data_IF_873997475211
#
_entry.id   IF_873997475211
#
_cell.length_a   1.000
_cell.length_b   1.000
_cell.length_c   1.000
_cell.angle_alpha   90.00
_cell.angle_beta   90.00
_cell.angle_gamma   90.00
#
_symmetry.space_group_name_H-M   'P 1'
#
loop_
_entity.id
_entity.type
_entity.pdbx_description
1 polymer ?
2 water ?
#
# COMPACT_ATOMS: atom_id res chain seq x y z
N UNK A 1 4.64 3.16 20.39
CA UNK A 1 4.28 2.10 19.44
C UNK A 1 4.81 2.22 18.00
N UNK A 2 5.18 1.03 17.43
CA UNK A 2 5.63 0.92 16.09
C UNK A 2 4.50 1.21 15.08
N UNK A 3 4.81 2.11 14.18
CA UNK A 3 3.89 2.55 13.15
C UNK A 3 4.55 2.51 11.80
N UNK A 4 3.73 2.29 10.76
CA UNK A 4 4.15 2.34 9.40
C UNK A 4 3.26 3.30 8.61
N UNK A 5 3.90 4.28 8.00
CA UNK A 5 3.22 5.29 7.20
C UNK A 5 3.89 5.42 5.84
N UNK A 6 3.06 5.62 4.82
CA UNK A 6 3.47 5.94 3.49
C UNK A 6 3.26 7.41 3.17
N UNK A 7 4.32 7.99 2.60
CA UNK A 7 4.34 9.41 2.31
C UNK A 7 4.46 9.59 0.86
N UNK A 8 3.68 10.54 0.37
CA UNK A 8 3.75 10.99 -1.01
C UNK A 8 4.73 12.13 -1.09
N UNK A 9 5.67 12.06 -2.04
CA UNK A 9 6.69 13.13 -2.14
C UNK A 9 6.76 13.70 -3.56
N UNK A 10 5.85 14.61 -3.90
CA UNK A 10 5.63 14.98 -5.33
C UNK A 10 6.83 15.60 -6.02
N UNK A 11 7.71 16.23 -5.24
CA UNK A 11 8.94 16.73 -5.78
C UNK A 11 10.15 15.86 -6.00
N UNK A 12 10.02 14.59 -5.69
CA UNK A 12 11.03 13.57 -5.84
C UNK A 12 11.17 13.13 -7.33
N UNK A 13 11.73 14.04 -8.14
CA UNK A 13 11.79 13.87 -9.57
C UNK A 13 13.20 13.72 -10.14
N UNK A 14 14.23 13.86 -9.29
CA UNK A 14 15.63 13.85 -9.72
C UNK A 14 16.17 12.50 -9.23
N UNK A 15 17.14 11.96 -9.98
CA UNK A 15 17.59 10.60 -9.79
C UNK A 15 18.14 10.31 -8.39
N UNK A 16 18.76 11.31 -7.70
CA UNK A 16 19.31 11.07 -6.39
C UNK A 16 18.29 11.45 -5.21
N UNK A 17 17.20 12.07 -5.59
CA UNK A 17 16.13 12.55 -4.73
C UNK A 17 15.60 11.49 -3.81
N UNK A 18 15.46 10.22 -4.28
CA UNK A 18 15.07 9.15 -3.33
C UNK A 18 16.02 9.10 -2.14
N UNK A 19 17.31 9.24 -2.42
CA UNK A 19 18.28 9.14 -1.35
C UNK A 19 18.33 10.37 -0.46
N UNK A 20 18.04 11.49 -1.04
CA UNK A 20 17.97 12.73 -0.34
C UNK A 20 16.90 12.58 0.72
N UNK A 21 15.79 11.99 0.34
CA UNK A 21 14.58 11.90 1.18
C UNK A 21 14.80 10.85 2.26
N UNK A 22 15.36 9.70 1.86
CA UNK A 22 15.63 8.63 2.69
C UNK A 22 16.55 9.15 3.80
N UNK A 23 17.68 9.76 3.46
CA UNK A 23 18.60 10.31 4.45
C UNK A 23 17.90 11.24 5.46
N UNK A 24 17.20 12.26 4.92
CA UNK A 24 16.44 13.16 5.79
C UNK A 24 15.51 12.49 6.75
N UNK A 25 14.81 11.43 6.35
CA UNK A 25 13.92 10.78 7.32
C UNK A 25 14.65 9.94 8.34
N UNK A 26 15.66 9.24 7.84
CA UNK A 26 16.38 8.27 8.62
C UNK A 26 17.11 8.94 9.79
N UNK A 27 17.50 10.21 9.60
CA UNK A 27 18.08 11.02 10.68
C UNK A 27 17.12 11.30 11.84
N UNK A 28 15.81 11.18 11.63
CA UNK A 28 14.81 11.46 12.68
C UNK A 28 14.84 10.41 13.73
N UNK A 29 15.20 10.85 14.93
CA UNK A 29 15.22 9.98 16.10
C UNK A 29 13.84 9.29 16.24
N UNK A 30 13.91 7.97 16.17
CA UNK A 30 12.79 7.12 16.51
C UNK A 30 12.32 6.42 15.27
N UNK A 31 12.93 6.78 14.13
CA UNK A 31 12.68 6.03 12.92
C UNK A 31 13.57 4.75 12.81
N UNK A 32 12.94 3.67 12.38
CA UNK A 32 13.52 2.32 12.20
C UNK A 32 13.91 1.93 10.79
N UNK A 33 13.14 2.38 9.84
CA UNK A 33 13.27 1.90 8.47
C UNK A 33 12.59 2.91 7.56
N UNK A 34 13.30 3.25 6.49
CA UNK A 34 12.80 4.05 5.39
C UNK A 34 13.13 3.41 4.03
N UNK A 35 12.08 3.16 3.25
CA UNK A 35 12.31 2.75 1.86
C UNK A 35 11.60 3.72 0.94
N UNK A 36 12.31 4.12 -0.10
CA UNK A 36 11.81 5.13 -1.04
C UNK A 36 11.63 4.51 -2.39
N UNK A 37 10.67 5.02 -3.12
CA UNK A 37 10.38 4.58 -4.50
C UNK A 37 10.22 5.72 -5.43
N UNK A 38 11.16 5.78 -6.36
CA UNK A 38 11.20 6.90 -7.34
C UNK A 38 9.93 6.90 -8.23
N UNK A 39 9.55 5.74 -8.73
CA UNK A 39 8.52 5.66 -9.66
C UNK A 39 7.22 6.27 -9.10
N UNK A 40 6.91 6.00 -7.85
CA UNK A 40 5.62 6.39 -7.29
C UNK A 40 5.84 7.50 -6.31
N UNK A 41 7.02 8.11 -6.33
CA UNK A 41 7.30 9.29 -5.52
C UNK A 41 6.80 9.07 -4.13
N UNK A 42 7.26 7.96 -3.54
CA UNK A 42 6.87 7.73 -2.19
C UNK A 42 7.96 7.22 -1.25
N UNK A 43 7.74 7.41 0.06
CA UNK A 43 8.61 6.88 1.15
C UNK A 43 7.73 6.20 2.19
N UNK A 44 8.10 4.94 2.58
CA UNK A 44 7.40 4.11 3.56
C UNK A 44 8.31 4.09 4.81
N UNK A 45 7.79 4.64 5.92
CA UNK A 45 8.58 4.91 7.12
C UNK A 45 7.99 4.16 8.24
N UNK A 46 8.83 3.34 8.87
CA UNK A 46 8.49 2.58 10.08
C UNK A 46 9.18 3.30 11.28
N UNK A 47 8.38 3.62 12.27
CA UNK A 47 8.87 4.49 13.32
C UNK A 47 8.12 4.25 14.63
N UNK A 48 8.73 4.79 15.70
CA UNK A 48 8.11 4.72 17.00
C UNK A 48 7.37 5.98 17.39
N UNK A 49 6.04 5.89 17.52
CA UNK A 49 5.14 7.01 17.67
C UNK A 49 5.16 7.65 19.07
N UNK A 50 5.90 6.99 19.98
CA UNK A 50 6.29 7.54 21.22
C UNK A 50 7.47 8.45 21.11
N UNK A 51 8.23 8.33 20.02
CA UNK A 51 9.49 9.09 19.82
C UNK A 51 9.38 10.16 18.79
N UNK A 52 8.49 9.95 17.81
CA UNK A 52 8.29 10.90 16.75
C UNK A 52 6.91 10.78 16.15
N UNK A 53 6.62 11.56 15.11
CA UNK A 53 5.27 11.56 14.53
C UNK A 53 5.28 11.90 13.07
N UNK A 54 4.14 11.75 12.41
CA UNK A 54 4.04 11.96 10.98
C UNK A 54 4.38 13.39 10.64
N UNK A 55 3.96 14.34 11.49
CA UNK A 55 4.28 15.73 11.27
C UNK A 55 5.77 16.02 11.34
N UNK A 56 6.48 15.37 12.26
CA UNK A 56 7.90 15.55 12.34
C UNK A 56 8.57 14.94 11.13
N UNK A 57 8.05 13.84 10.60
CA UNK A 57 8.56 13.28 9.36
C UNK A 57 8.36 14.17 8.10
N UNK A 58 7.15 14.69 7.99
CA UNK A 58 6.86 15.53 6.83
C UNK A 58 7.62 16.86 6.99
N UNK A 59 7.89 17.32 8.23
CA UNK A 59 8.79 18.47 8.39
C UNK A 59 10.18 18.07 7.94
N UNK A 60 10.70 16.91 8.30
CA UNK A 60 12.05 16.62 7.87
C UNK A 60 12.21 16.68 6.33
N UNK A 61 11.20 16.15 5.60
CA UNK A 61 11.27 16.06 4.12
C UNK A 61 11.19 17.47 3.55
N UNK A 62 10.31 18.29 4.14
CA UNK A 62 10.12 19.66 3.55
C UNK A 62 11.41 20.45 3.75
N UNK A 63 12.03 20.27 4.91
CA UNK A 63 13.32 20.89 5.21
C UNK A 63 14.37 20.56 4.16
N UNK A 64 14.36 19.29 3.73
CA UNK A 64 15.29 18.87 2.75
C UNK A 64 14.91 19.28 1.34
N UNK A 65 13.72 19.87 1.18
CA UNK A 65 13.33 20.43 -0.11
C UNK A 65 12.09 19.82 -0.71
N UNK A 66 11.56 18.74 -0.10
CA UNK A 66 10.58 17.88 -0.67
C UNK A 66 9.43 17.64 0.33
N UNK A 67 8.55 18.64 0.43
CA UNK A 67 7.36 18.57 1.27
C UNK A 67 6.58 17.28 0.99
N UNK A 68 5.92 16.68 1.98
CA UNK A 68 5.19 15.44 1.76
C UNK A 68 3.94 15.42 2.62
N UNK A 69 3.04 14.48 2.37
CA UNK A 69 1.78 14.21 3.05
C UNK A 69 1.58 12.71 3.04
N UNK A 70 0.64 12.23 3.83
CA UNK A 70 0.22 10.78 3.85
C UNK A 70 -0.34 10.46 2.49
N UNK A 71 0.06 9.32 1.92
CA UNK A 71 -0.39 8.88 0.68
C UNK A 71 -1.93 8.77 0.66
N UNK A 72 -2.52 9.14 -0.48
CA UNK A 72 -3.97 9.10 -0.60
C UNK A 72 -4.54 7.71 -0.91
N UNK B 1 5.96 -2.70 -1.74
CA UNK B 1 5.34 -2.16 -0.44
C UNK B 1 3.98 -2.74 -0.09
N UNK B 2 3.79 -3.06 1.19
CA UNK B 2 2.60 -3.75 1.62
C UNK B 2 1.47 -2.80 1.60
N UNK B 3 0.36 -3.25 1.02
CA UNK B 3 -0.83 -2.38 0.82
C UNK B 3 -2.06 -3.21 1.05
N UNK B 4 -3.07 -2.64 1.69
CA UNK B 4 -4.33 -3.37 1.79
C UNK B 4 -5.45 -2.62 1.04
N UNK B 5 -6.19 -3.38 0.22
CA UNK B 5 -7.32 -2.82 -0.51
C UNK B 5 -8.59 -3.68 -0.30
N UNK B 6 -9.73 -3.01 -0.25
CA UNK B 6 -11.02 -3.71 -0.30
C UNK B 6 -11.61 -3.75 -1.76
N UNK B 7 -11.96 -4.94 -2.25
CA UNK B 7 -12.57 -5.09 -3.54
C UNK B 7 -14.07 -5.49 -3.40
N UNK B 8 -14.95 -4.81 -4.12
CA UNK B 8 -16.36 -5.20 -4.20
C UNK B 8 -16.42 -6.23 -5.32
N UNK B 9 -17.17 -7.33 -5.08
CA UNK B 9 -17.23 -8.49 -6.04
C UNK B 9 -18.67 -8.94 -6.09
N UNK B 10 -19.50 -8.13 -6.74
CA UNK B 10 -20.97 -8.18 -6.59
C UNK B 10 -21.49 -9.49 -7.08
N UNK B 11 -20.79 -10.18 -7.97
CA UNK B 11 -21.23 -11.49 -8.41
C UNK B 11 -20.97 -12.61 -7.43
N UNK B 12 -20.25 -12.29 -6.33
CA UNK B 12 -19.93 -13.35 -5.27
C UNK B 12 -21.11 -13.71 -4.37
N UNK B 13 -22.16 -14.24 -4.98
CA UNK B 13 -23.37 -14.61 -4.32
C UNK B 13 -23.65 -16.09 -4.08
N UNK B 14 -23.02 -17.00 -4.78
CA UNK B 14 -23.39 -18.38 -4.56
C UNK B 14 -22.59 -18.95 -3.31
N UNK B 15 -23.09 -20.04 -2.70
CA UNK B 15 -22.53 -20.72 -1.53
C UNK B 15 -21.05 -20.91 -1.62
N UNK B 16 -20.65 -21.46 -2.76
CA UNK B 16 -19.21 -21.71 -3.08
C UNK B 16 -18.37 -20.60 -3.82
N UNK B 17 -19.00 -19.46 -4.09
CA UNK B 17 -18.40 -18.31 -4.74
C UNK B 17 -17.28 -17.51 -3.88
N UNK B 18 -17.44 -17.33 -2.58
CA UNK B 18 -16.32 -16.80 -1.76
C UNK B 18 -14.98 -17.55 -1.85
N UNK B 19 -15.00 -18.85 -1.68
CA UNK B 19 -13.82 -19.65 -1.73
C UNK B 19 -13.30 -19.67 -3.18
N UNK B 20 -14.17 -19.63 -4.14
CA UNK B 20 -13.72 -19.53 -5.53
C UNK B 20 -12.88 -18.23 -5.76
N UNK B 21 -13.46 -17.14 -5.36
CA UNK B 21 -12.80 -15.87 -5.47
C UNK B 21 -11.53 -15.78 -4.58
N UNK B 22 -11.59 -16.21 -3.33
CA UNK B 22 -10.41 -16.26 -2.42
C UNK B 22 -9.26 -16.92 -3.12
N UNK B 23 -9.54 -18.11 -3.60
CA UNK B 23 -8.50 -18.95 -4.28
C UNK B 23 -7.91 -18.21 -5.44
N UNK B 24 -8.78 -17.62 -6.29
CA UNK B 24 -8.36 -16.95 -7.51
C UNK B 24 -7.40 -15.79 -7.21
N UNK B 25 -7.75 -15.00 -6.18
CA UNK B 25 -6.93 -13.87 -5.80
C UNK B 25 -5.58 -14.27 -5.12
N UNK B 26 -5.63 -15.25 -4.19
CA UNK B 26 -4.46 -15.85 -3.50
C UNK B 26 -3.38 -16.38 -4.51
N UNK B 27 -3.84 -16.85 -5.66
CA UNK B 27 -2.93 -17.27 -6.72
C UNK B 27 -2.09 -16.17 -7.34
N UNK B 28 -2.56 -14.90 -7.32
CA UNK B 28 -1.83 -13.79 -7.92
C UNK B 28 -0.52 -13.57 -7.16
N UNK B 29 0.57 -13.56 -7.91
CA UNK B 29 1.85 -13.43 -7.28
C UNK B 29 1.91 -11.99 -6.72
N UNK B 30 2.34 -11.92 -5.46
CA UNK B 30 2.49 -10.68 -4.71
C UNK B 30 1.39 -10.50 -3.64
N UNK B 31 0.41 -11.39 -3.67
CA UNK B 31 -0.72 -11.35 -2.72
C UNK B 31 -0.30 -12.09 -1.45
N UNK B 32 -0.36 -11.41 -0.31
CA UNK B 32 -0.04 -12.06 0.98
C UNK B 32 -1.26 -12.61 1.78
N UNK B 33 -2.38 -11.89 1.76
CA UNK B 33 -3.58 -12.26 2.49
C UNK B 33 -4.86 -11.84 1.71
N UNK B 34 -5.89 -12.67 1.79
CA UNK B 34 -7.21 -12.41 1.24
C UNK B 34 -8.23 -12.88 2.28
N UNK B 35 -9.03 -11.90 2.79
CA UNK B 35 -10.17 -12.17 3.69
C UNK B 35 -11.46 -11.77 2.99
N UNK B 36 -12.27 -12.71 2.58
CA UNK B 36 -13.59 -12.49 1.92
C UNK B 36 -14.78 -12.57 2.90
N UNK B 37 -15.81 -11.75 2.66
CA UNK B 37 -17.02 -11.68 3.47
C UNK B 37 -18.19 -11.88 2.47
N UNK B 38 -18.86 -13.03 2.57
CA UNK B 38 -20.04 -13.34 1.75
C UNK B 38 -21.06 -12.20 1.69
N UNK B 39 -21.56 -11.85 2.86
CA UNK B 39 -22.74 -10.98 3.11
C UNK B 39 -22.62 -9.61 2.39
N UNK B 40 -21.36 -9.10 2.33
CA UNK B 40 -21.01 -7.85 1.74
C UNK B 40 -20.34 -7.97 0.38
N UNK B 41 -20.26 -9.23 -0.15
CA UNK B 41 -19.65 -9.52 -1.43
C UNK B 41 -18.37 -8.68 -1.61
N UNK B 42 -17.44 -8.90 -0.70
CA UNK B 42 -16.17 -8.26 -0.77
C UNK B 42 -15.06 -9.12 -0.40
N UNK B 43 -13.87 -8.65 -0.81
CA UNK B 43 -12.62 -9.27 -0.50
C UNK B 43 -11.56 -8.21 -0.24
N UNK B 44 -10.79 -8.46 0.77
CA UNK B 44 -9.80 -7.52 1.28
C UNK B 44 -8.48 -8.24 1.06
N UNK B 45 -7.68 -7.62 0.21
CA UNK B 45 -6.46 -8.21 -0.29
C UNK B 45 -5.25 -7.42 0.27
N UNK B 46 -4.27 -8.12 0.86
CA UNK B 46 -3.03 -7.51 1.29
C UNK B 46 -2.00 -8.01 0.29
N UNK B 47 -1.24 -7.07 -0.24
CA UNK B 47 -0.31 -7.33 -1.33
C UNK B 47 0.86 -6.38 -1.34
N UNK B 48 1.93 -6.82 -2.00
CA UNK B 48 3.13 -5.99 -2.18
C UNK B 48 2.94 -5.25 -3.52
N UNK B 49 2.85 -3.95 -3.45
CA UNK B 49 2.51 -3.13 -4.60
C UNK B 49 3.74 -2.85 -5.47
N UNK B 50 4.89 -3.42 -5.13
CA UNK B 50 6.04 -3.49 -6.05
C UNK B 50 6.06 -4.77 -6.83
N UNK B 51 5.28 -5.79 -6.38
CA UNK B 51 5.19 -7.07 -7.09
C UNK B 51 3.92 -7.33 -7.92
N UNK B 52 2.84 -6.71 -7.53
CA UNK B 52 1.62 -6.71 -8.24
C UNK B 52 0.89 -5.37 -8.16
N UNK B 53 -0.30 -5.36 -8.70
CA UNK B 53 -1.09 -4.17 -8.81
C UNK B 53 -2.62 -4.56 -8.74
N UNK B 54 -3.44 -3.55 -8.50
CA UNK B 54 -4.84 -3.74 -8.31
C UNK B 54 -5.41 -4.20 -9.62
N UNK B 55 -4.79 -3.78 -10.72
CA UNK B 55 -5.21 -4.23 -12.02
C UNK B 55 -5.05 -5.71 -12.18
N UNK B 56 -4.02 -6.26 -11.63
CA UNK B 56 -3.77 -7.74 -11.77
C UNK B 56 -4.81 -8.51 -10.93
N UNK B 57 -5.15 -7.92 -9.83
CA UNK B 57 -6.09 -8.51 -8.80
C UNK B 57 -7.43 -8.48 -9.47
N UNK B 58 -7.78 -7.36 -10.09
CA UNK B 58 -9.13 -7.31 -10.65
C UNK B 58 -9.36 -8.24 -11.78
N UNK B 59 -8.37 -8.32 -12.65
CA UNK B 59 -8.36 -9.25 -13.75
C UNK B 59 -8.38 -10.70 -13.23
N UNK B 60 -7.70 -11.02 -12.13
CA UNK B 60 -7.77 -12.37 -11.56
C UNK B 60 -9.25 -12.79 -11.24
N UNK B 61 -10.02 -11.90 -10.60
CA UNK B 61 -11.42 -12.17 -10.32
C UNK B 61 -12.32 -12.20 -11.62
N UNK B 62 -12.18 -11.26 -12.50
CA UNK B 62 -12.91 -11.29 -13.81
C UNK B 62 -12.71 -12.51 -14.62
N UNK B 63 -11.47 -12.93 -14.70
CA UNK B 63 -11.06 -14.14 -15.42
C UNK B 63 -11.73 -15.42 -14.95
N UNK B 64 -12.06 -15.47 -13.66
CA UNK B 64 -12.85 -16.53 -13.03
C UNK B 64 -14.35 -16.44 -13.09
N UNK B 65 -14.82 -15.30 -13.50
CA UNK B 65 -16.26 -15.04 -13.61
C UNK B 65 -16.82 -13.87 -12.79
N UNK B 66 -16.00 -13.23 -11.93
CA UNK B 66 -16.43 -12.26 -10.87
C UNK B 66 -15.68 -10.93 -11.00
N UNK B 67 -16.06 -10.12 -11.97
CA UNK B 67 -15.45 -8.78 -12.08
C UNK B 67 -15.53 -8.06 -10.74
N UNK B 68 -14.46 -7.33 -10.47
CA UNK B 68 -14.38 -6.60 -9.24
C UNK B 68 -13.94 -5.16 -9.43
N UNK B 69 -14.11 -4.38 -8.34
CA UNK B 69 -13.60 -3.02 -8.31
C UNK B 69 -13.12 -2.66 -6.91
N UNK B 70 -12.21 -1.72 -6.85
CA UNK B 70 -11.73 -1.17 -5.60
C UNK B 70 -12.82 -0.25 -4.95
N UNK B 71 -13.19 -0.60 -3.74
CA UNK B 71 -14.04 0.20 -2.85
C UNK B 71 -13.11 1.25 -2.15
N UNK B 72 -13.11 2.44 -2.69
CA UNK B 72 -12.09 3.44 -2.29
C UNK B 72 -12.55 4.10 -0.96
#
# INVERSE_FOLDING_TARGET
>A
ATQTVTLSVPGMTCSACPITVKKAISKVEGVSKVDVTFETRQAVVTFDDAKTSVQKLTKATADAGYPSSVKQ
>B
ATQTVTLSVPGMTCSACPITVKKAISKVEGVSKVDVTFETRQAVVTFDDAKTSVQKLTKATADAGYPSSVKQ
#
